data_IF_385273897262
#
_entry.id   IF_385273897262
#
_cell.length_a   1.000
_cell.length_b   1.000
_cell.length_c   1.000
_cell.angle_alpha   90.00
_cell.angle_beta   90.00
_cell.angle_gamma   90.00
#
_symmetry.space_group_name_H-M   'P 1'
#
loop_
_entity.id
_entity.type
_entity.pdbx_description
1 polymer ?
#
# COMPACT_ATOMS: atom_id res chain seq x y z
N UNK A 1 4.14 -13.21 -12.44
CA UNK A 1 4.01 -12.29 -13.31
C UNK A 1 2.18 -12.09 -13.19
N UNK A 2 1.95 -12.65 -13.41
CA UNK A 2 0.35 -12.83 -13.60
C UNK A 2 0.26 -12.86 -12.63
N UNK A 3 0.38 -13.63 -11.22
CA UNK A 3 0.01 -13.08 -9.97
C UNK A 3 0.56 -11.91 -9.56
N UNK A 4 1.45 -11.02 -9.74
CA UNK A 4 2.05 -10.01 -9.24
C UNK A 4 0.63 -9.12 -9.57
N UNK A 5 0.24 -8.99 -11.12
CA UNK A 5 -0.44 -8.03 -12.12
C UNK A 5 -2.15 -8.37 -11.58
N UNK A 6 -2.13 -9.03 -10.56
CA UNK A 6 -3.39 -9.65 -10.36
C UNK A 6 -3.71 -9.17 -8.90
N UNK A 7 -2.53 -9.12 -7.88
CA UNK A 7 -2.31 -8.26 -6.90
C UNK A 7 -2.30 -7.19 -6.17
N UNK A 8 -2.17 -6.35 -7.88
CA UNK A 8 -1.78 -4.74 -7.77
C UNK A 8 -2.99 -4.33 -7.83
N UNK A 9 -4.13 -4.96 -9.18
CA UNK A 9 -5.69 -4.64 -8.95
C UNK A 9 -6.20 -5.01 -8.12
N UNK A 10 -6.23 -6.10 -7.17
CA UNK A 10 -7.04 -6.14 -6.43
C UNK A 10 -6.69 -4.98 -4.41
N UNK A 11 -5.05 -4.58 -4.35
CA UNK A 11 -4.96 -3.62 -3.59
C UNK A 11 -5.60 -2.37 -4.30
N UNK A 12 -5.70 -2.01 -5.54
CA UNK A 12 -6.48 -0.67 -5.84
C UNK A 12 -7.52 -0.72 -5.66
N UNK A 13 -8.41 -1.92 -5.86
CA UNK A 13 -9.61 -1.79 -5.70
C UNK A 13 -9.75 -1.60 -3.89
N UNK A 14 -8.92 -2.50 -3.08
CA UNK A 14 -9.10 -2.32 -1.96
C UNK A 14 -8.85 -1.05 -1.15
N UNK A 15 -7.81 -0.10 -1.99
CA UNK A 15 -7.61 1.18 -1.61
C UNK A 15 -8.21 1.88 -1.56
N UNK A 16 -9.13 1.77 -2.66
CA UNK A 16 -9.81 2.72 -3.38
C UNK A 16 -10.95 2.76 -1.69
N UNK A 17 -11.13 1.43 -1.13
CA UNK A 17 -12.11 1.56 0.05
C UNK A 17 -11.82 2.19 1.17
N UNK A 18 -10.59 1.86 1.85
CA UNK A 18 -9.96 3.00 2.75
C UNK A 18 -9.21 4.40 2.18
N UNK A 19 -9.21 4.87 1.26
CA UNK A 19 -8.46 5.98 0.82
C UNK A 19 -9.21 7.28 1.05
N UNK A 20 -10.05 7.59 1.84
CA UNK A 20 -10.36 8.46 2.61
C UNK A 20 -10.00 8.49 3.73
N UNK A 21 -9.70 7.44 4.92
CA UNK A 21 -9.12 7.62 6.22
C UNK A 21 -8.12 7.75 6.28
N UNK A 22 -7.00 8.46 5.16
CA UNK A 22 -5.67 8.33 5.27
C UNK A 22 -5.61 9.88 4.03
N UNK A 23 -4.43 10.34 4.80
CA UNK A 23 -4.17 11.88 3.92
C UNK A 23 -3.47 11.63 2.54
N UNK A 24 -3.50 12.83 1.69
CA UNK A 24 -3.67 12.19 0.02
C UNK A 24 -2.07 11.71 0.06
N UNK A 25 -1.21 12.65 0.76
CA UNK A 25 0.55 12.37 0.84
C UNK A 25 0.74 11.10 1.21
N UNK A 26 -0.07 10.10 2.26
CA UNK A 26 -0.11 8.92 3.02
C UNK A 26 -0.69 7.74 1.48
N UNK A 27 -1.59 8.60 1.20
CA UNK A 27 -1.81 7.15 0.11
C UNK A 27 -0.87 6.93 -1.32
N UNK A 28 -0.30 8.29 -1.36
CA UNK A 28 0.53 8.39 -2.11
C UNK A 28 2.16 7.67 -2.07
N UNK A 29 2.30 8.08 -0.88
CA UNK A 29 3.47 7.06 -0.51
C UNK A 29 3.65 5.67 -0.72
N UNK A 30 2.52 5.15 0.16
CA UNK A 30 2.23 3.89 -0.34
C UNK A 30 1.74 3.56 -1.90
N UNK A 31 0.96 4.21 -2.76
CA UNK A 31 1.06 4.13 -4.47
C UNK A 31 2.30 3.63 -4.76
N UNK A 32 3.16 4.65 -4.32
CA UNK A 32 4.90 5.00 -5.03
C UNK A 32 5.77 3.50 -4.63
N UNK A 33 5.62 3.30 -3.47
CA UNK A 33 6.12 1.72 -2.75
C UNK A 33 5.39 1.12 -3.23
N UNK A 34 4.27 0.81 -3.35
CA UNK A 34 3.90 -0.92 -3.64
C UNK A 34 3.37 -0.78 -5.25
N UNK A 35 3.17 -0.11 -5.57
CA UNK A 35 2.29 -0.09 -7.00
C UNK A 35 3.96 0.15 -8.20
N UNK A 36 4.43 1.33 -8.10
CA UNK A 36 5.51 1.66 -8.40
C UNK A 36 6.63 1.60 -8.13
N UNK A 37 6.84 0.85 -6.85
CA UNK A 37 8.10 0.06 -7.09
C UNK A 37 9.46 1.29 -7.04
N UNK A 38 8.79 2.05 -6.39
CA UNK A 38 9.74 3.42 -6.23
C UNK A 38 10.73 2.94 -5.18
N UNK A 39 11.67 3.38 -5.42
CA UNK A 39 12.89 3.67 -3.82
C UNK A 39 12.34 4.38 -2.39
N UNK A 40 12.48 3.84 -1.34
CA UNK A 40 11.75 5.28 -0.70
C UNK A 40 12.60 6.46 -0.68
N UNK A 41 14.01 6.60 -0.77
CA UNK A 41 14.69 7.61 -1.33
C UNK A 41 13.86 8.72 -2.32
N UNK A 42 13.55 8.14 -3.56
CA UNK A 42 12.48 8.84 -4.68
C UNK A 42 11.30 9.52 -4.14
N UNK A 43 10.51 8.33 -2.96
CA UNK A 43 9.51 8.73 -2.50
C UNK A 43 9.59 10.02 -1.39
N UNK A 44 10.72 10.07 -0.74
CA UNK A 44 11.04 10.93 0.35
C UNK A 44 11.15 12.20 -0.41
N UNK A 45 11.93 11.92 -1.62
CA UNK A 45 12.41 13.38 -2.26
C UNK A 45 10.81 13.96 -3.01
N UNK A 46 9.89 13.25 -3.54
CA UNK A 46 8.68 13.75 -4.38
C UNK A 46 7.96 14.05 -3.43
N UNK A 47 7.79 13.67 -2.16
CA UNK A 47 7.08 13.80 -1.54
C UNK A 47 7.45 14.99 0.05
N UNK A 48 8.65 14.84 0.19
CA UNK A 48 9.04 15.83 1.25
C UNK A 48 8.63 15.01 2.61
N UNK A 49 8.88 13.66 2.52
CA UNK A 49 8.83 12.68 3.87
C UNK A 49 9.71 12.20 4.14
N UNK A 50 10.11 11.88 5.26
CA UNK A 50 11.65 11.05 5.96
C UNK A 50 11.21 9.61 5.77
N UNK A 51 12.03 8.86 5.47
CA UNK A 51 12.29 7.65 5.40
C UNK A 51 11.17 7.09 6.02
N UNK A 52 11.52 7.38 7.51
CA UNK A 52 10.64 6.96 8.55
C UNK A 52 9.21 7.20 8.20
N UNK A 53 9.02 8.25 7.67
CA UNK A 53 7.26 8.50 7.53
C UNK A 53 6.90 7.67 6.28
N UNK A 54 7.46 7.44 5.04
CA UNK A 54 7.16 6.26 3.91
C UNK A 54 6.63 4.73 4.66
N UNK A 55 7.65 4.32 5.44
CA UNK A 55 7.08 3.03 6.35
C UNK A 55 6.37 3.19 6.96
N UNK A 56 5.80 3.83 7.61
CA UNK A 56 4.71 4.29 8.68
C UNK A 56 3.43 4.40 7.80
N UNK A 57 3.59 5.07 6.51
CA UNK A 57 2.66 5.03 5.71
C UNK A 57 2.16 4.00 5.44
N UNK A 58 3.17 3.18 4.59
CA UNK A 58 3.23 1.79 4.28
C UNK A 58 2.31 1.18 5.06
N UNK A 59 3.02 0.78 6.34
CA UNK A 59 2.38 -0.08 7.43
C UNK A 59 0.86 0.42 7.67
N UNK A 60 1.02 1.66 8.04
CA UNK A 60 -0.72 1.68 8.27
C UNK A 60 -1.21 1.37 7.16
N UNK A 61 -1.61 1.59 6.28
CA UNK A 61 -2.68 1.41 4.94
C UNK A 61 -2.28 -0.32 4.97
N UNK A 62 -1.76 -1.00 5.27
CA UNK A 62 -1.51 -2.42 4.65
C UNK A 62 -2.38 -2.80 6.00
N UNK A 63 -2.11 -2.45 7.23
CA UNK A 63 -3.03 -2.85 8.68
C UNK A 63 -4.07 -2.25 8.57
N UNK A 64 -5.06 -1.25 7.96
CA UNK A 64 -6.23 -1.06 7.48
C UNK A 64 -6.74 -1.62 6.79
N UNK A 65 -6.09 -2.36 5.59
CA UNK A 65 -6.51 -3.14 4.58
C UNK A 65 -6.69 -4.30 5.01
N UNK A 66 -5.96 -4.97 5.56
CA UNK A 66 -6.12 -5.91 6.43
C UNK A 66 -7.12 -6.35 7.44
N UNK A 67 -7.23 -5.00 8.43
CA UNK A 67 -8.73 -5.10 9.34
C UNK A 67 -9.93 -5.21 8.32
N UNK A 68 -9.88 -4.44 6.96
CA UNK A 68 -11.26 -4.29 6.37
C UNK A 68 -11.24 -5.09 5.22
N UNK A 69 -10.35 -5.86 4.80
CA UNK A 69 -10.41 -7.04 4.00
C UNK A 69 -9.71 -8.10 4.36
N UNK A 70 -9.70 -8.57 5.19
CA UNK A 70 -9.04 -9.68 6.22
C UNK A 70 -9.18 -11.06 4.79
N UNK A 71 -9.99 -11.65 4.55
CA UNK A 71 -10.24 -12.66 3.91
C UNK A 71 -9.54 -12.48 2.24
N UNK A 72 -9.49 -11.33 1.35
CA UNK A 72 -9.13 -11.23 0.40
C UNK A 72 -8.00 -10.95 1.02
N UNK A 73 -7.20 -10.73 1.35
CA UNK A 73 -5.68 -10.34 2.05
C UNK A 73 -4.94 -11.35 2.47
N UNK A 74 -5.40 -12.13 2.94
CA UNK A 74 -4.97 -14.01 3.67
C UNK A 74 -4.99 -14.59 1.74
N UNK A 75 -5.75 -13.91 1.46
CA UNK A 75 -6.09 -14.58 -0.13
C UNK A 75 -4.69 -14.31 -1.07
N UNK A 76 -3.98 -12.81 -0.87
CA UNK A 76 -3.33 -12.55 -1.65
C UNK A 76 -1.97 -12.45 -1.03
N UNK A 77 -1.16 -13.06 0.03
CA UNK A 77 -0.88 -12.64 0.62
C UNK A 77 -0.27 -13.55 1.84
N UNK A 78 -0.97 -14.18 2.48
CA UNK A 78 -0.53 -14.88 3.37
C UNK A 78 -1.25 -16.09 4.03
N UNK A 79 -2.17 -16.41 3.01
CA UNK A 79 -3.20 -17.62 3.17
C UNK A 79 -2.19 -18.73 3.60
N UNK A 80 -0.92 -19.37 3.01
CA UNK A 80 -0.14 -20.37 2.50
C UNK A 80 0.84 -20.31 4.01
N UNK A 81 1.38 -19.10 4.24
CA UNK A 81 1.82 -18.94 5.48
C UNK A 81 1.73 -19.64 6.55
#
# INVERSE_FOLDING_TARGET
>A
LWERHCMQTHLLYCLAGVRDDFAAHTIRAFEMYVFEERSVAEICEALGMTANQVYVAKNLIMKRLRERYAALMESLYGGDA
#
